data_IF_061506328484
#
_entry.id   IF_061506328484
#
_cell.length_a   1.000
_cell.length_b   1.000
_cell.length_c   1.000
_cell.angle_alpha   90.00
_cell.angle_beta   90.00
_cell.angle_gamma   90.00
#
_symmetry.space_group_name_H-M   'P 1'
#
loop_
_entity.id
_entity.type
_entity.pdbx_description
1 polymer ?
#
# COMPACT_ATOMS: atom_id res chain seq x y z
N UNK A 1 -39.83 -14.87 3.75
CA UNK A 1 -40.01 -13.70 4.68
C UNK A 1 -40.43 -12.53 3.09
N UNK A 2 -41.40 -12.01 3.21
CA UNK A 2 -41.55 -10.90 1.80
C UNK A 2 -40.96 -9.33 1.97
N UNK A 3 -40.36 -9.69 0.86
CA UNK A 3 -40.08 -8.20 -0.26
C UNK A 3 -40.83 -7.59 -0.36
N UNK A 4 -41.63 -6.44 -0.16
CA UNK A 4 -42.37 -5.51 -0.99
C UNK A 4 -41.71 -4.62 -2.09
N UNK A 5 -42.17 -5.42 -3.08
CA UNK A 5 -42.19 -4.01 -4.12
C UNK A 5 -43.15 -2.32 -3.76
N UNK A 6 -42.46 -1.35 -4.28
CA UNK A 6 -43.96 -0.07 -4.50
C UNK A 6 -43.26 0.54 -5.62
N UNK A 7 -43.58 0.75 -6.19
CA UNK A 7 -43.79 1.42 -7.99
C UNK A 7 -45.04 1.99 -7.81
N UNK A 8 -44.79 3.70 -7.63
CA UNK A 8 -45.63 4.26 -8.20
C UNK A 8 -45.22 5.19 -8.92
N UNK A 9 -46.18 5.63 -10.38
CA UNK A 9 -45.20 6.52 -11.69
C UNK A 9 -46.32 7.80 -10.90
N UNK A 10 -46.16 9.17 -10.90
CA UNK A 10 -46.63 10.34 -12.12
C UNK A 10 -46.39 11.62 -12.92
N UNK A 11 -47.33 11.23 -14.01
CA UNK A 11 -46.89 11.60 -15.44
C UNK A 11 -47.88 13.22 -14.82
N UNK A 12 -47.15 14.30 -16.34
CA UNK A 12 -46.45 14.66 -16.82
C UNK A 12 -46.52 16.49 -17.13
N UNK A 13 -46.19 17.05 -18.07
CA UNK A 13 -46.11 18.36 -19.14
C UNK A 13 -45.38 19.48 -18.28
N UNK A 14 -44.72 19.98 -19.00
CA UNK A 14 -44.02 20.19 -20.47
C UNK A 14 -43.67 21.38 -21.10
N UNK A 15 -42.57 21.65 -21.80
CA UNK A 15 -41.91 22.86 -22.38
C UNK A 15 -40.64 23.19 -21.37
N UNK A 16 -39.91 23.63 -21.85
CA UNK A 16 -39.60 24.22 -23.47
C UNK A 16 -37.50 24.89 -23.27
N UNK A 17 -37.06 24.52 -24.80
CA UNK A 17 -35.69 24.55 -25.51
C UNK A 17 -34.79 25.85 -24.51
N UNK A 18 -33.66 25.04 -24.65
CA UNK A 18 -32.56 25.91 -25.18
C UNK A 18 -31.23 24.64 -24.68
N UNK A 19 -31.12 23.89 -25.80
CA UNK A 19 -29.62 23.36 -26.55
C UNK A 19 -29.13 24.09 -27.49
N UNK A 20 -27.90 25.02 -26.63
CA UNK A 20 -26.35 25.46 -26.83
C UNK A 20 -25.69 24.30 -27.19
N UNK A 21 -25.51 23.77 -28.05
CA UNK A 21 -24.21 22.54 -28.51
C UNK A 21 -22.84 23.61 -28.86
N UNK A 22 -22.50 23.51 -28.04
CA UNK A 22 -20.82 24.07 -28.03
C UNK A 22 -20.10 22.79 -28.89
N UNK A 23 -20.08 22.96 -30.27
CA UNK A 23 -18.45 22.14 -30.45
C UNK A 23 -17.52 23.02 -30.56
N UNK A 24 -16.75 22.16 -29.36
CA UNK A 24 -15.51 22.46 -28.80
C UNK A 24 -14.93 20.96 -29.22
N UNK A 25 -14.38 21.14 -30.22
CA UNK A 25 -13.23 20.00 -30.92
C UNK A 25 -12.41 20.02 -30.10
N UNK A 26 -12.04 18.68 -28.87
CA UNK A 26 -11.13 18.75 -27.95
C UNK A 26 -9.87 18.70 -28.64
N UNK A 27 -8.79 19.78 -28.39
CA UNK A 27 -7.90 19.88 -28.85
C UNK A 27 -6.92 18.50 -28.02
N UNK A 28 -6.18 17.93 -28.54
CA UNK A 28 -5.03 16.63 -28.24
C UNK A 28 -4.13 17.91 -26.46
N UNK A 29 -4.47 17.29 -25.76
CA UNK A 29 -3.29 17.77 -24.90
C UNK A 29 -2.24 17.68 -25.00
N UNK A 30 -1.17 18.09 -25.87
CA UNK A 30 0.11 17.77 -26.12
C UNK A 30 0.58 17.80 -24.74
N UNK A 31 1.10 16.47 -24.15
CA UNK A 31 1.76 16.20 -22.70
C UNK A 31 3.38 16.82 -23.39
N UNK A 32 3.50 17.97 -22.92
CA UNK A 32 5.13 18.37 -22.92
C UNK A 32 6.19 17.25 -22.39
N UNK A 33 6.91 16.49 -22.62
CA UNK A 33 7.97 15.32 -22.55
C UNK A 33 8.50 16.34 -21.10
N UNK A 34 8.49 15.91 -20.11
CA UNK A 34 9.34 16.68 -19.18
C UNK A 34 10.84 16.77 -19.20
N UNK A 35 10.93 17.92 -19.87
CA UNK A 35 12.34 18.35 -19.48
C UNK A 35 13.59 17.42 -18.73
N UNK A 36 14.38 16.84 -19.27
CA UNK A 36 15.12 16.03 -18.24
C UNK A 36 16.56 16.88 -17.40
N UNK A 37 15.84 17.34 -16.47
CA UNK A 37 16.60 17.33 -15.00
C UNK A 37 17.57 16.73 -14.86
N UNK A 38 19.01 17.21 -15.22
CA UNK A 38 20.21 16.38 -15.27
C UNK A 38 20.52 16.21 -13.51
N UNK A 39 19.86 14.65 -13.02
CA UNK A 39 20.50 14.19 -11.81
C UNK A 39 22.05 14.46 -11.71
N UNK A 40 22.20 15.13 -10.80
CA UNK A 40 23.81 14.97 -10.05
C UNK A 40 24.29 13.71 -9.64
N UNK A 41 24.91 12.71 -10.35
CA UNK A 41 24.99 11.34 -10.06
C UNK A 41 24.93 11.76 -8.41
N UNK A 42 25.07 10.12 -7.82
CA UNK A 42 25.12 9.66 -6.25
C UNK A 42 26.33 9.03 -6.16
N UNK A 43 27.17 9.06 -5.18
CA UNK A 43 28.59 8.49 -4.97
C UNK A 43 28.28 6.94 -5.61
N UNK A 44 29.67 6.67 -5.84
CA UNK A 44 29.64 5.25 -6.46
C UNK A 44 29.25 4.31 -5.03
N UNK A 45 28.24 3.22 -5.69
CA UNK A 45 27.65 2.59 -4.45
C UNK A 45 28.67 1.24 -5.59
N UNK A 46 29.14 0.83 -4.85
CA UNK A 46 30.01 -0.96 -5.10
C UNK A 46 28.50 -1.50 -5.78
N UNK A 47 28.40 -1.57 -6.93
CA UNK A 47 27.36 -2.57 -7.63
C UNK A 47 27.14 -3.69 -6.95
N UNK A 48 26.81 -4.37 -5.43
CA UNK A 48 26.60 -5.38 -5.03
C UNK A 48 26.22 -6.49 -5.57
N UNK A 49 26.89 -7.21 -6.26
CA UNK A 49 26.65 -8.53 -7.54
C UNK A 49 25.38 -9.18 -6.54
N UNK A 50 24.24 -9.78 -7.60
CA UNK A 50 23.01 -10.50 -7.45
C UNK A 50 23.97 -11.75 -7.33
N UNK A 51 24.08 -12.74 -6.17
CA UNK A 51 24.42 -14.17 -6.83
C UNK A 51 23.05 -14.60 -7.44
N UNK A 52 22.74 -15.05 -8.79
CA UNK A 52 21.17 -15.90 -9.69
C UNK A 52 21.09 -17.23 -8.85
N UNK A 53 21.99 -17.96 -8.08
CA UNK A 53 21.99 -19.12 -7.45
C UNK A 53 21.17 -18.81 -5.70
N UNK A 54 21.49 -17.74 -5.46
CA UNK A 54 21.28 -17.63 -3.97
C UNK A 54 20.78 -15.83 -4.22
N UNK A 55 19.85 -15.52 -4.55
CA UNK A 55 18.98 -13.93 -4.33
C UNK A 55 18.86 -13.76 -2.95
N UNK A 56 19.15 -12.91 -2.24
CA UNK A 56 19.21 -12.13 -0.69
C UNK A 56 18.72 -11.02 -1.79
N UNK A 57 17.65 -10.56 -0.33
CA UNK A 57 16.97 -9.23 -0.66
C UNK A 57 17.55 -8.27 -0.43
N UNK A 58 18.22 -7.87 0.64
CA UNK A 58 20.01 -7.27 0.86
C UNK A 58 20.53 -7.09 -0.45
N UNK A 59 20.40 -7.73 -1.22
CA UNK A 59 21.36 -7.63 -2.18
C UNK A 59 20.97 -7.22 -3.71
N UNK A 60 19.58 -8.00 -4.10
CA UNK A 60 18.70 -8.00 -5.15
C UNK A 60 18.09 -6.08 -5.00
N UNK A 61 17.42 -5.70 -3.69
CA UNK A 61 16.88 -4.54 -3.58
C UNK A 61 18.18 -3.54 -3.02
N UNK A 62 18.86 -3.63 -2.79
CA UNK A 62 19.81 -2.46 -1.95
C UNK A 62 18.88 -2.12 -0.82
N UNK A 63 19.01 -0.83 -0.67
CA UNK A 63 19.17 -0.08 0.52
C UNK A 63 17.12 -0.26 0.31
N UNK A 64 16.71 -1.03 1.45
CA UNK A 64 15.05 -1.07 1.81
C UNK A 64 14.40 0.08 2.13
N UNK A 65 15.48 0.89 2.63
CA UNK A 65 14.73 2.25 3.11
C UNK A 65 14.08 3.01 2.03
N UNK A 66 14.92 3.22 1.02
CA UNK A 66 14.94 4.08 -0.27
C UNK A 66 14.30 2.94 -2.17
N UNK A 67 14.62 1.82 -1.85
CA UNK A 67 13.91 1.15 -2.77
C UNK A 67 12.66 1.27 -3.40
N UNK A 68 12.95 1.16 -5.09
CA UNK A 68 11.27 1.58 -5.48
C UNK A 68 10.82 0.16 -6.19
N UNK A 69 9.56 -0.60 -4.99
CA UNK A 69 9.07 -1.75 -5.62
C UNK A 69 8.86 -1.62 -6.69
N UNK A 70 8.10 -0.67 -7.87
CA UNK A 70 7.74 -0.88 -9.05
C UNK A 70 8.59 -1.44 -9.95
N UNK A 71 9.77 -1.20 -9.69
CA UNK A 71 11.38 -1.42 -10.78
C UNK A 71 11.61 -2.75 -10.64
N UNK A 72 11.09 -3.33 -9.84
CA UNK A 72 11.45 -5.19 -10.01
C UNK A 72 10.04 -6.19 -10.53
N UNK A 73 8.92 -5.47 -10.99
CA UNK A 73 7.90 -5.57 -11.97
C UNK A 73 7.79 -4.48 -12.67
N UNK A 74 8.44 -3.87 -13.55
CA UNK A 74 7.80 -2.83 -14.39
C UNK A 74 6.55 -3.34 -15.50
N UNK A 75 5.99 -2.28 -15.54
CA UNK A 75 4.29 -2.77 -16.47
C UNK A 75 4.68 -3.11 -17.31
N UNK A 76 5.64 -2.92 -18.45
CA UNK A 76 5.85 -3.82 -19.24
C UNK A 76 6.31 -4.97 -19.46
N UNK A 77 6.54 -5.31 -18.61
CA UNK A 77 7.01 -6.84 -18.07
C UNK A 77 5.87 -7.88 -17.16
N UNK A 78 4.38 -7.03 -17.26
CA UNK A 78 3.48 -7.81 -16.73
C UNK A 78 3.03 -9.24 -17.61
N UNK A 79 2.46 -9.93 -17.14
CA UNK A 79 1.89 -10.79 -18.23
C UNK A 79 1.08 -10.71 -18.97
N UNK A 80 1.23 -10.74 -20.16
CA UNK A 80 0.06 -10.26 -21.21
C UNK A 80 -0.84 -10.97 -20.81
N UNK A 81 -1.83 -11.83 -20.38
CA UNK A 81 -3.12 -12.00 -20.00
C UNK A 81 -3.53 -11.18 -19.07
N UNK A 82 -3.03 -10.26 -18.33
CA UNK A 82 -3.48 -9.12 -17.55
C UNK A 82 -4.13 -7.94 -18.82
N UNK A 83 -3.78 -8.07 -19.90
CA UNK A 83 -3.92 -6.59 -20.55
C UNK A 83 -5.74 -7.17 -21.50
N UNK A 84 -6.20 -8.45 -21.22
CA UNK A 84 -7.53 -9.09 -21.88
C UNK A 84 -8.48 -8.23 -21.80
N UNK A 85 -8.44 -7.49 -20.73
CA UNK A 85 -9.59 -6.61 -20.55
C UNK A 85 -9.49 -5.05 -20.80
N UNK A 86 -8.19 -4.50 -20.45
CA UNK A 86 -7.46 -3.29 -20.73
C UNK A 86 -6.08 -3.53 -20.25
N UNK A 87 -5.31 -1.97 -20.25
CA UNK A 87 -4.42 -1.88 -20.21
C UNK A 87 -4.51 -2.23 -18.21
N UNK A 88 -3.07 -2.55 -17.84
CA UNK A 88 -2.79 -2.37 -16.75
C UNK A 88 -1.90 -1.31 -15.90
N UNK A 89 -2.61 -0.42 -14.94
CA UNK A 89 -1.82 0.98 -14.76
C UNK A 89 -1.59 1.03 -13.43
N UNK A 90 -0.60 1.53 -13.90
CA UNK A 90 -0.31 2.21 -12.04
C UNK A 90 -0.93 3.46 -11.08
N UNK A 91 -1.23 2.57 -9.76
CA UNK A 91 -2.06 3.21 -9.27
C UNK A 91 -1.11 3.99 -7.50
N UNK A 92 -1.30 4.77 -6.94
CA UNK A 92 -1.22 5.38 -5.75
C UNK A 92 -1.03 4.07 -4.57
N UNK A 93 -0.01 3.92 -4.35
CA UNK A 93 0.22 2.81 -3.39
C UNK A 93 0.15 3.45 -1.98
N UNK A 94 -0.34 2.16 -1.31
CA UNK A 94 -0.98 2.53 0.23
C UNK A 94 0.26 2.81 1.41
N UNK A 95 1.09 2.43 0.91
CA UNK A 95 2.46 2.34 1.55
C UNK A 95 3.51 3.16 1.08
N UNK A 96 4.63 3.74 1.72
CA UNK A 96 5.19 4.22 0.70
C UNK A 96 6.51 2.78 -0.15
N UNK A 97 6.97 1.97 0.67
CA UNK A 97 7.61 0.72 0.45
C UNK A 97 7.03 -0.40 -0.49
N UNK A 98 5.46 0.43 -0.98
CA UNK A 98 4.88 -0.29 -2.46
C UNK A 98 4.64 -0.14 -3.78
N UNK A 99 4.40 -1.22 -4.24
CA UNK A 99 3.97 -0.77 -5.71
C UNK A 99 2.37 -1.22 -5.80
N UNK A 100 1.63 -0.19 -6.13
CA UNK A 100 0.08 -1.10 -6.80
C UNK A 100 -0.43 -0.72 -8.38
N UNK A 101 -1.12 -1.78 -8.77
CA UNK A 101 -1.35 -2.09 -10.23
C UNK A 101 -2.68 -2.55 -10.14
N UNK A 102 -3.51 -1.50 -10.65
CA UNK A 102 -4.64 -1.69 -10.90
C UNK A 102 -4.69 -2.64 -12.08
N UNK A 103 -5.46 -3.56 -12.43
CA UNK A 103 -5.59 -4.54 -13.52
C UNK A 103 -7.22 -4.71 -14.06
N UNK A 104 -7.75 -4.13 -14.86
CA UNK A 104 -8.89 -4.35 -15.38
C UNK A 104 -9.55 -5.76 -15.34
N UNK A 105 -10.41 -5.99 -15.29
CA UNK A 105 -11.46 -7.25 -15.38
C UNK A 105 -12.42 -6.84 -16.22
N UNK A 106 -13.34 -8.25 -16.94
CA UNK A 106 -14.70 -7.79 -17.35
C UNK A 106 -15.72 -7.48 -16.55
N UNK A 107 -16.48 -6.32 -16.94
CA UNK A 107 -17.56 -5.69 -16.41
C UNK A 107 -17.26 -5.29 -15.74
N UNK A 108 -16.24 -3.86 -15.78
CA UNK A 108 -16.63 -2.87 -15.12
C UNK A 108 -15.36 -3.44 -13.36
N UNK A 109 -15.17 -4.82 -13.38
CA UNK A 109 -14.85 -4.93 -12.39
C UNK A 109 -12.90 -4.92 -12.59
N UNK A 110 -12.59 -4.65 -11.13
CA UNK A 110 -10.95 -4.51 -10.94
C UNK A 110 -10.17 -5.47 -10.24
N UNK A 111 -9.11 -5.43 -10.39
CA UNK A 111 -7.75 -5.81 -9.28
C UNK A 111 -7.04 -5.08 -9.00
N UNK A 112 -7.33 -4.97 -7.42
CA UNK A 112 -5.57 -4.35 -7.04
C UNK A 112 -4.64 -5.42 -6.79
N UNK A 113 -3.44 -5.27 -7.97
CA UNK A 113 -2.31 -6.10 -7.29
C UNK A 113 -0.77 -5.39 -6.72
N UNK A 114 -0.82 -5.90 -6.16
CA UNK A 114 0.41 -4.76 -4.43
C UNK A 114 1.26 -5.38 -4.51
N UNK A 115 2.65 -4.96 -4.51
CA UNK A 115 3.47 -5.88 -4.09
C UNK A 115 4.34 -4.76 -3.15
N UNK A 116 6.04 -5.32 -2.85
CA UNK A 116 6.92 -4.55 -2.01
C UNK A 116 7.02 -4.78 -0.54
N UNK A 117 5.84 -4.64 0.45
CA UNK A 117 6.03 -4.68 1.34
C UNK A 117 7.14 -6.09 2.57
N UNK A 118 7.98 -5.30 3.00
CA UNK A 118 9.34 -6.29 3.26
C UNK A 118 8.50 -6.96 5.11
N UNK A 119 8.85 -7.94 4.89
CA UNK A 119 8.80 -9.02 6.43
C UNK A 119 9.88 -9.71 6.60
N UNK A 120 10.04 -10.05 7.73
CA UNK A 120 11.38 -11.57 8.14
C UNK A 120 10.39 -12.57 8.29
N UNK A 121 10.78 -13.24 7.78
CA UNK A 121 9.94 -14.89 8.33
C UNK A 121 11.38 -15.96 8.62
N UNK A 122 10.60 -17.02 9.48
CA UNK A 122 11.40 -17.82 9.73
C UNK A 122 12.51 -18.44 8.67
N UNK A 123 13.71 -19.18 9.23
CA UNK A 123 14.37 -19.51 8.34
C UNK A 123 14.37 -20.70 6.86
N UNK A 124 15.06 -20.84 5.61
CA UNK A 124 14.61 -21.11 5.08
C UNK A 124 14.12 -22.49 4.78
N UNK A 125 14.48 -23.11 5.83
CA UNK A 125 14.05 -24.84 5.86
C UNK A 125 12.54 -24.97 6.43
N UNK A 126 12.13 -23.81 7.25
CA UNK A 126 10.70 -24.14 7.84
C UNK A 126 9.97 -24.06 6.96
N UNK A 127 9.85 -23.51 5.75
CA UNK A 127 8.09 -22.91 5.11
C UNK A 127 7.88 -23.81 3.70
N UNK A 128 7.41 -24.34 3.75
CA UNK A 128 6.71 -25.07 1.87
C UNK A 128 6.51 -24.19 1.14
N UNK A 129 6.91 -24.13 -0.29
CA UNK A 129 6.69 -23.20 -1.12
C UNK A 129 7.24 -23.76 -2.53
N UNK A 130 6.47 -22.71 -3.46
CA UNK A 130 6.91 -23.26 -4.91
C UNK A 130 8.48 -22.80 -5.17
N UNK A 131 9.11 -23.47 -5.45
CA UNK A 131 10.58 -23.05 -5.80
C UNK A 131 10.50 -22.37 -6.94
N UNK A 132 10.71 -21.18 -7.02
CA UNK A 132 11.38 -19.91 -7.94
C UNK A 132 12.70 -20.11 -8.77
N UNK A 133 13.24 -20.60 -7.84
CA UNK A 133 14.70 -20.62 -8.45
C UNK A 133 15.60 -19.66 -7.68
N UNK A 134 16.63 -19.68 -7.48
CA UNK A 134 17.81 -18.77 -7.11
C UNK A 134 17.71 -18.27 -5.54
N UNK A 135 17.34 -19.71 -5.02
CA UNK A 135 16.97 -19.83 -3.43
C UNK A 135 15.80 -19.43 -3.35
N UNK A 136 14.59 -18.70 -4.20
CA UNK A 136 13.43 -18.15 -4.01
C UNK A 136 12.62 -18.92 -3.39
N UNK A 137 11.89 -18.77 -2.90
CA UNK A 137 10.50 -19.55 -2.88
C UNK A 137 8.87 -18.90 -2.76
N UNK A 138 8.24 -19.03 -3.65
CA UNK A 138 6.36 -18.60 -3.47
C UNK A 138 6.02 -19.08 -2.25
N UNK A 139 5.84 -19.17 -1.23
CA UNK A 139 4.78 -18.82 -0.16
C UNK A 139 3.50 -18.40 0.10
N UNK A 140 2.54 -19.47 0.21
CA UNK A 140 1.05 -19.00 0.56
C UNK A 140 1.10 -18.65 1.75
N UNK A 141 0.28 -17.01 2.03
CA UNK A 141 0.02 -16.31 3.28
C UNK A 141 -0.93 -16.69 3.96
N UNK A 142 -1.91 -15.80 3.28
CA UNK A 142 -3.88 -15.55 3.33
C UNK A 142 -4.63 -15.84 2.03
N UNK A 143 -5.41 -16.23 2.25
CA UNK A 143 -6.64 -16.01 0.76
C UNK A 143 -7.99 -16.36 1.06
N UNK A 144 -8.43 -15.41 0.75
CA UNK A 144 -10.26 -15.93 0.65
C UNK A 144 -10.98 -15.06 -0.77
N UNK A 145 -12.22 -15.25 -0.44
CA UNK A 145 -12.79 -15.14 -1.86
C UNK A 145 -12.57 -13.89 -2.55
N UNK A 146 -12.23 -12.82 -1.92
CA UNK A 146 -12.07 -11.93 -2.06
C UNK A 146 -10.36 -10.58 -2.17
N UNK A 147 -9.52 -11.55 -1.87
CA UNK A 147 -8.01 -11.12 -1.36
C UNK A 147 -7.57 -12.17 -1.70
N UNK A 148 -6.05 -12.05 -2.14
CA UNK A 148 -5.06 -13.49 -1.54
C UNK A 148 -3.20 -12.72 -1.51
N UNK A 149 -2.89 -13.45 -0.22
CA UNK A 149 -1.60 -12.87 0.04
C UNK A 149 -0.21 -14.04 -0.06
N UNK A 150 0.23 -13.43 -0.91
CA UNK A 150 1.56 -14.67 -1.76
C UNK A 150 3.00 -14.00 -0.64
N UNK A 151 3.86 -14.52 -0.58
CA UNK A 151 5.28 -14.00 -0.36
C UNK A 151 5.98 -14.59 -1.20
N UNK A 152 6.52 -13.87 -1.68
CA UNK A 152 8.16 -14.24 -2.54
C UNK A 152 8.84 -13.66 -1.57
N UNK A 153 9.57 -15.23 -0.72
CA UNK A 153 10.48 -15.13 0.16
C UNK A 153 12.30 -15.11 -0.91
N UNK A 154 13.09 -14.55 -0.19
CA UNK A 154 14.41 -14.62 -0.11
C UNK A 154 15.38 -15.62 0.36
N UNK A 155 16.52 -15.93 -0.13
CA UNK A 155 17.80 -17.16 0.68
C UNK A 155 18.24 -16.30 2.20
N UNK A 156 17.93 -15.23 2.13
CA UNK A 156 18.52 -14.16 3.59
C UNK A 156 17.33 -14.33 4.51
N UNK A 157 16.24 -14.85 4.11
CA UNK A 157 15.18 -14.94 5.25
C UNK A 157 14.09 -13.72 5.28
N UNK A 158 14.62 -12.69 4.34
CA UNK A 158 13.23 -11.72 4.01
C UNK A 158 12.04 -12.64 3.35
N UNK A 159 10.92 -11.62 2.89
CA UNK A 159 10.33 -11.87 2.51
C UNK A 159 9.40 -10.79 1.58
N UNK A 160 8.91 -10.32 0.54
CA UNK A 160 8.05 -9.72 -0.03
C UNK A 160 6.90 -9.62 -0.51
N UNK A 161 5.73 -9.25 0.05
CA UNK A 161 4.11 -9.84 0.10
C UNK A 161 3.80 -9.11 -1.05
N UNK A 162 3.15 -10.13 -2.18
CA UNK A 162 2.21 -9.71 -3.07
C UNK A 162 0.74 -10.17 -3.05
N UNK A 163 0.35 -9.16 -2.82
CA UNK A 163 -1.24 -9.37 -3.02
C UNK A 163 -2.73 -8.89 -3.89
N UNK A 164 -2.82 -9.47 -4.20
CA UNK A 164 -4.19 -9.27 -4.97
C UNK A 164 -5.76 -8.95 -4.11
N UNK A 165 -6.32 -7.77 -4.46
CA UNK A 165 -7.53 -7.24 -3.49
C UNK A 165 -8.70 -7.56 -4.94
N UNK A 166 -9.75 -7.37 -4.52
CA UNK A 166 -11.24 -7.62 -5.66
C UNK A 166 -12.43 -7.01 -4.87
N UNK A 167 -12.88 -5.90 -4.88
CA UNK A 167 -14.33 -5.52 -4.21
C UNK A 167 -15.54 -6.50 -4.37
N UNK A 168 -15.09 -7.82 -5.79
CA UNK A 168 -16.37 -8.16 -5.72
C UNK A 168 -15.49 -10.23 -5.61
N UNK A 169 -15.93 -11.06 -5.31
CA UNK A 169 -15.55 -12.38 -5.62
C UNK A 169 -14.80 -12.55 -6.54
N UNK A 170 -13.70 -12.81 -7.08
CA UNK A 170 -12.96 -12.86 -8.24
C UNK A 170 -12.66 -14.54 -8.03
N UNK A 171 -12.57 -15.47 -8.93
CA UNK A 171 -11.83 -16.80 -9.51
C UNK A 171 -10.57 -16.90 -9.62
N UNK A 172 -9.73 -17.10 -8.69
CA UNK A 172 -8.12 -17.11 -9.02
C UNK A 172 -6.96 -15.81 -8.58
N UNK A 173 -7.82 -15.29 -7.75
CA UNK A 173 -6.52 -14.13 -7.08
C UNK A 173 -4.95 -14.21 -6.39
N UNK A 174 -5.12 -16.00 -6.35
CA UNK A 174 -3.74 -16.25 -6.17
C UNK A 174 -3.24 -16.72 -6.83
N UNK A 175 -4.10 -16.71 -8.12
CA UNK A 175 -3.48 -16.68 -9.69
C UNK A 175 -2.16 -15.49 -10.34
N UNK A 176 -3.12 -14.29 -9.96
CA UNK A 176 -2.41 -13.43 -10.20
C UNK A 176 -1.16 -13.04 -9.39
N UNK A 177 -1.31 -13.27 -8.03
CA UNK A 177 -0.27 -12.97 -7.18
C UNK A 177 1.07 -13.85 -7.71
N UNK A 178 0.37 -15.13 -7.86
CA UNK A 178 1.61 -15.86 -8.23
C UNK A 178 2.68 -15.39 -9.81
N UNK A 179 1.46 -15.13 -10.77
CA UNK A 179 2.47 -14.66 -12.01
C UNK A 179 3.25 -13.03 -11.57
N UNK A 180 2.54 -12.32 -10.69
CA UNK A 180 3.35 -11.35 -10.63
C UNK A 180 4.92 -11.93 -9.52
N UNK A 181 4.96 -12.57 -8.49
CA UNK A 181 6.24 -13.55 -7.93
C UNK A 181 7.04 -13.89 -8.92
N UNK A 182 6.69 -14.94 -10.13
CA UNK A 182 7.09 -14.90 -11.50
C UNK A 182 8.10 -14.63 -12.02
N UNK A 183 7.40 -13.10 -12.82
CA UNK A 183 7.80 -11.83 -13.01
C UNK A 183 8.95 -11.56 -12.40
N UNK A 184 8.72 -11.20 -11.23
CA UNK A 184 9.67 -10.73 -10.13
C UNK A 184 10.65 -11.38 -9.82
N UNK A 185 10.54 -12.80 -9.74
CA UNK A 185 11.48 -13.78 -9.41
C UNK A 185 12.84 -13.59 -10.44
N UNK A 186 12.00 -13.78 -11.99
CA UNK A 186 13.02 -14.15 -13.21
C UNK A 186 13.88 -12.54 -13.15
N UNK A 187 13.11 -11.56 -12.96
CA UNK A 187 13.62 -9.90 -13.04
C UNK A 187 15.47 -10.39 -12.00
N UNK A 188 14.93 -10.47 -11.01
CA UNK A 188 16.07 -10.97 -9.65
C UNK A 188 17.27 -11.64 -10.14
N UNK A 189 16.60 -13.04 -10.36
CA UNK A 189 17.67 -14.03 -10.99
C UNK A 189 18.54 -13.64 -12.21
N UNK A 190 17.48 -13.12 -12.90
CA UNK A 190 18.21 -12.52 -14.36
C UNK A 190 19.60 -11.61 -14.07
N UNK A 191 19.77 -11.32 -12.57
CA UNK A 191 20.81 -9.97 -11.86
C UNK A 191 20.20 -8.84 -12.00
N UNK A 192 18.82 -8.71 -12.45
CA UNK A 192 17.91 -7.25 -12.26
C UNK A 192 18.18 -6.51 -10.74
N UNK A 193 18.21 -5.57 -10.32
CA UNK A 193 18.22 -4.84 -9.09
C UNK A 193 17.14 -3.84 -9.37
N UNK A 194 16.57 -3.71 -8.34
CA UNK A 194 15.78 -2.54 -7.71
C UNK A 194 16.38 -1.17 -8.06
N UNK A 195 16.02 -0.11 -8.39
CA UNK A 195 15.97 1.07 -8.59
C UNK A 195 15.37 1.56 -7.20
N UNK A 196 15.71 2.55 -6.92
CA UNK A 196 15.79 3.32 -5.80
C UNK A 196 14.94 4.73 -6.16
N UNK A 197 14.34 4.96 -5.21
CA UNK A 197 13.60 6.80 -5.54
C UNK A 197 14.22 7.59 -5.38
N UNK A 198 14.27 8.82 -5.93
CA UNK A 198 15.47 9.72 -5.32
C UNK A 198 14.23 10.82 -4.73
N UNK A 199 14.78 10.95 -3.14
CA UNK A 199 14.26 11.17 -2.24
C UNK A 199 15.06 12.51 -1.32
N UNK A 200 14.02 13.28 -0.87
CA UNK A 200 14.01 14.63 -0.33
C UNK A 200 14.77 14.45 0.59
N UNK A 201 15.95 15.29 1.45
CA UNK A 201 15.96 14.72 3.02
C UNK A 201 15.05 14.80 3.79
N UNK A 202 13.70 15.04 3.72
CA UNK A 202 12.80 14.94 4.81
C UNK A 202 11.66 14.12 4.14
N UNK A 203 12.35 13.07 3.41
CA UNK A 203 11.04 12.07 3.32
C UNK A 203 11.06 11.67 4.58
N UNK A 204 9.85 11.18 4.78
CA UNK A 204 9.16 9.69 5.41
C UNK A 204 10.04 8.65 5.53
N UNK A 205 11.00 7.74 4.06
CA UNK A 205 11.79 7.04 3.65
C UNK A 205 13.13 7.26 4.26
N UNK A 206 13.63 8.57 5.23
CA UNK A 206 14.55 8.63 6.04
C UNK A 206 14.08 8.21 7.49
N UNK A 207 13.12 7.50 7.78
CA UNK A 207 12.63 7.62 9.25
C UNK A 207 12.30 6.29 9.37
N UNK A 208 12.59 6.24 10.87
CA UNK A 208 12.39 5.02 11.75
C UNK A 208 10.63 5.36 12.10
N UNK A 209 9.58 4.40 11.28
CA UNK A 209 8.47 4.73 12.69
C UNK A 209 8.31 3.98 13.74
N UNK A 210 9.17 3.05 14.41
CA UNK A 210 9.30 1.95 15.26
C UNK A 210 9.67 3.14 16.41
N UNK A 211 10.76 4.21 15.97
CA UNK A 211 11.14 4.94 16.85
C UNK A 211 10.32 6.61 16.84
N UNK A 212 8.99 6.83 16.10
CA UNK A 212 7.95 7.43 15.87
C UNK A 212 7.36 6.50 17.35
N UNK A 213 6.41 5.71 17.28
CA UNK A 213 5.90 4.81 18.09
C UNK A 213 6.73 3.49 18.77
N UNK A 214 7.28 4.42 19.92
CA UNK A 214 7.99 3.76 20.97
C UNK A 214 7.47 2.84 21.90
N UNK A 215 7.41 1.48 22.55
CA UNK A 215 6.77 0.95 22.90
C UNK A 215 6.29 1.85 24.34
N UNK A 216 6.75 2.88 25.13
CA UNK A 216 6.35 3.39 25.80
C UNK A 216 5.10 4.18 25.55
N UNK A 217 4.70 4.78 24.11
CA UNK A 217 3.82 5.31 24.03
C UNK A 217 2.88 4.77 23.36
N UNK A 218 3.24 3.02 22.57
CA UNK A 218 2.06 2.41 22.58
C UNK A 218 1.46 1.45 23.71
N UNK A 219 2.09 1.48 25.06
CA UNK A 219 1.43 1.12 26.29
C UNK A 219 0.61 2.28 26.71
N UNK A 220 0.91 3.81 26.68
CA UNK A 220 -0.05 4.51 26.87
C UNK A 220 -1.79 4.64 26.54
N UNK A 221 -1.77 3.66 25.45
CA UNK A 221 -3.33 3.49 24.73
C UNK A 221 -3.82 2.32 25.57
N UNK A 222 -5.09 2.64 26.14
CA UNK A 222 -5.90 1.60 27.03
C UNK A 222 -5.86 0.51 25.95
N UNK A 223 -4.92 -0.66 27.06
CA UNK A 223 -5.72 -1.90 26.22
C UNK A 223 -5.49 -3.39 27.12
N UNK A 224 -6.07 -2.88 28.34
CA UNK A 224 -6.11 -3.73 29.83
C UNK A 224 -4.77 -5.02 29.77
N UNK A 225 -4.20 -5.05 28.69
CA UNK A 225 -3.06 -5.57 28.72
C UNK A 225 -1.77 -4.92 28.05
N UNK A 226 -0.64 -5.76 28.49
CA UNK A 226 0.92 -5.01 27.86
C UNK A 226 0.66 -4.99 26.39
N UNK A 227 1.21 -3.82 25.14
CA UNK A 227 1.61 -4.18 23.97
C UNK A 227 2.91 -4.48 23.95
N UNK A 228 2.41 -5.82 22.67
CA UNK A 228 4.23 -6.32 22.55
C UNK A 228 4.63 -5.79 21.20
N UNK A 229 5.50 -5.43 20.61
CA UNK A 229 5.90 -5.26 19.42
C UNK A 229 5.88 -6.42 18.49
N UNK A 230 5.40 -6.50 16.92
CA UNK A 230 5.17 -7.41 16.26
C UNK A 230 7.19 -7.17 15.45
N UNK A 231 7.06 -7.92 14.68
CA UNK A 231 8.61 -7.74 14.35
C UNK A 231 8.98 -6.50 13.30
N UNK A 232 10.01 -5.84 14.22
CA UNK A 232 10.31 -4.73 13.03
C UNK A 232 10.49 -5.24 11.46
N UNK A 233 9.92 -4.14 10.93
CA UNK A 233 9.83 -4.06 9.60
C UNK A 233 11.04 -3.46 9.07
N UNK A 234 11.75 -4.58 8.02
CA UNK A 234 12.80 -4.27 7.45
C UNK A 234 13.13 -2.47 6.63
N UNK A 235 12.01 -2.69 6.24
CA UNK A 235 11.99 -1.18 5.39
C UNK A 235 11.72 -0.12 6.52
N UNK A 236 11.51 -0.39 7.60
CA UNK A 236 11.38 1.10 8.98
C UNK A 236 10.46 1.86 8.71
N UNK A 237 9.74 1.18 7.93
CA UNK A 237 8.19 2.25 7.11
C UNK A 237 6.73 2.05 7.85
N UNK A 238 7.07 0.93 9.04
CA UNK A 238 5.70 0.79 9.48
C UNK A 238 5.93 0.01 10.81
N UNK A 239 5.56 0.53 12.07
CA UNK A 239 5.35 -0.22 13.51
C UNK A 239 4.37 -0.95 13.89
N UNK A 240 4.28 -1.83 13.98
CA UNK A 240 2.78 -2.40 15.04
C UNK A 240 2.98 -3.66 16.20
N UNK A 241 2.50 -2.91 16.92
CA UNK A 241 1.87 -3.43 18.51
C UNK A 241 1.28 -4.25 18.27
N UNK A 242 0.65 -5.56 19.38
CA UNK A 242 -0.48 -5.91 19.10
C UNK A 242 -0.45 -6.76 20.92
N UNK A 243 -1.74 -6.81 21.84
CA UNK A 243 -1.73 -7.66 22.85
C UNK A 243 -2.61 -8.75 22.79
N UNK A 244 -2.74 -9.27 23.76
CA UNK A 244 -3.36 -10.72 24.24
C UNK A 244 -5.34 -10.22 23.99
N UNK A 245 -5.39 -9.13 24.12
CA UNK A 245 -6.98 -8.53 23.86
C UNK A 245 -7.22 -8.78 22.14
N UNK A 246 -6.51 -8.82 21.68
CA UNK A 246 -6.24 -9.15 19.90
C UNK A 246 -6.45 -7.44 19.55
N UNK A 247 -5.85 -6.45 20.63
CA UNK A 247 -5.97 -5.14 20.18
C UNK A 247 -4.46 -4.90 19.60
N UNK A 248 -4.66 -4.62 18.13
CA UNK A 248 -3.35 -3.86 17.62
C UNK A 248 -3.54 -2.31 17.70
N UNK A 249 -2.04 -1.62 17.73
CA UNK A 249 -1.65 -0.53 17.18
C UNK A 249 -0.56 -0.72 15.63
N UNK A 250 -1.09 0.50 14.68
CA UNK A 250 -0.25 0.11 13.47
C UNK A 250 0.35 1.75 12.79
N UNK A 251 1.50 1.96 12.89
CA UNK A 251 2.05 3.33 12.31
C UNK A 251 2.31 3.09 11.28
N UNK A 252 1.92 3.60 9.90
CA UNK A 252 2.53 3.55 8.55
C UNK A 252 3.07 4.80 8.10
N UNK A 253 3.65 4.41 6.74
CA UNK A 253 4.48 5.90 6.37
C UNK A 253 3.30 5.15 4.83
N UNK A 254 2.87 6.12 4.27
CA UNK A 254 2.28 5.78 3.33
C UNK A 254 2.01 6.77 2.09
N UNK A 255 1.82 6.81 0.89
CA UNK A 255 1.48 7.75 -0.01
C UNK A 255 0.03 7.75 -0.22
N UNK A 256 -0.45 9.27 -0.27
CA UNK A 256 -1.70 9.84 -0.44
C UNK A 256 -2.31 11.51 -1.33
N UNK A 257 -2.92 11.30 -1.43
CA UNK A 257 -3.20 12.69 -2.07
C UNK A 257 -3.32 13.94 -0.47
N UNK A 258 -2.35 15.17 -1.42
CA UNK A 258 -2.47 16.36 -0.15
C UNK A 258 -3.92 16.36 0.09
N UNK A 259 -5.03 16.28 -0.66
CA UNK A 259 -6.37 16.67 -0.65
C UNK A 259 -6.90 15.31 0.35
N UNK A 260 -7.34 15.50 1.75
CA UNK A 260 -7.83 14.23 2.40
C UNK A 260 -9.29 14.28 2.32
N UNK A 261 -9.94 15.01 1.28
CA UNK A 261 -11.20 14.69 1.04
C UNK A 261 -11.52 12.93 0.28
N UNK A 262 -10.46 13.20 -0.50
CA UNK A 262 -10.60 11.60 -0.87
C UNK A 262 -11.10 10.07 -0.62
N UNK A 263 -10.90 10.29 0.79
CA UNK A 263 -10.94 9.21 1.71
C UNK A 263 -12.67 9.43 1.88
N UNK A 264 -13.53 9.14 0.74
CA UNK A 264 -15.01 9.33 0.72
C UNK A 264 -15.66 9.39 2.24
N UNK A 265 -15.35 8.34 3.26
CA UNK A 265 -15.66 7.97 4.44
C UNK A 265 -15.16 9.00 5.70
N UNK A 266 -14.27 9.63 5.39
CA UNK A 266 -13.28 10.30 6.51
C UNK A 266 -14.57 11.32 6.83
N UNK A 267 -13.54 11.43 8.31
CA UNK A 267 -14.27 12.91 8.84
C UNK A 267 -12.95 13.80 9.30
N UNK A 268 -12.94 15.04 8.58
CA UNK A 268 -11.66 15.67 8.72
C UNK A 268 -11.84 16.37 10.27
N UNK A 269 -10.47 15.92 10.72
CA UNK A 269 -10.19 16.60 12.07
C UNK A 269 -9.43 17.72 12.58
N UNK A 270 -8.93 18.42 13.28
CA UNK A 270 -7.65 18.47 13.52
C UNK A 270 -6.74 18.10 14.56
N UNK A 271 -5.66 17.35 14.38
CA UNK A 271 -5.33 16.28 15.76
C UNK A 271 -3.71 16.81 15.65
N UNK A 272 -3.25 17.35 16.90
CA UNK A 272 -1.72 17.73 16.96
C UNK A 272 -1.80 18.74 16.13
N UNK A 273 -2.30 19.64 15.71
CA UNK A 273 -2.26 21.16 14.90
C UNK A 273 -2.49 20.71 13.80
N UNK A 274 -2.33 19.07 13.31
CA UNK A 274 -2.32 18.89 11.58
C UNK A 274 -3.97 18.61 11.16
N UNK A 275 -4.24 19.17 9.67
CA UNK A 275 -5.12 18.48 9.45
C UNK A 275 -5.44 16.94 9.34
N UNK A 276 -6.06 16.12 9.61
CA UNK A 276 -5.90 14.11 9.84
C UNK A 276 -7.38 13.99 9.68
N UNK A 277 -7.29 12.97 8.45
CA UNK A 277 -8.66 12.42 8.04
C UNK A 277 -8.72 11.27 8.89
N UNK A 278 -9.81 11.11 9.10
CA UNK A 278 -10.69 9.96 10.40
C UNK A 278 -11.40 9.07 10.18
N UNK A 279 -11.00 8.20 9.22
CA UNK A 279 -11.83 6.90 9.17
C UNK A 279 -12.14 5.89 9.91
N UNK A 280 -13.11 5.18 10.07
CA UNK A 280 -13.78 4.02 11.06
C UNK A 280 -14.25 2.48 10.53
N UNK A 281 -13.26 1.61 10.21
CA UNK A 281 -14.04 0.52 9.49
C UNK A 281 -14.61 -0.34 10.69
N UNK A 282 -15.26 -1.06 10.04
CA UNK A 282 -15.25 -2.03 10.51
C UNK A 282 -15.61 -3.72 9.75
N UNK A 283 -14.61 -4.86 10.10
CA UNK A 283 -14.00 -5.93 9.18
C UNK A 283 -15.02 -7.13 9.70
N UNK A 284 -15.07 -7.79 8.42
CA UNK A 284 -16.30 -8.91 8.76
C UNK A 284 -16.15 -10.08 9.94
N UNK A 285 -14.52 -9.95 10.65
CA UNK A 285 -14.75 -10.87 11.73
C UNK A 285 -15.41 -9.81 13.38
N UNK A 286 -16.03 -8.59 12.90
CA UNK A 286 -16.39 -8.01 14.19
C UNK A 286 -15.45 -7.25 14.72
N UNK A 287 -14.11 -7.19 14.41
CA UNK A 287 -12.95 -6.33 14.89
C UNK A 287 -13.40 -4.86 13.81
N UNK A 288 -13.13 -3.76 14.54
CA UNK A 288 -12.99 -1.92 14.12
C UNK A 288 -12.08 -1.46 14.44
N UNK A 289 -11.51 -1.00 13.40
CA UNK A 289 -10.57 -0.38 13.30
C UNK A 289 -10.39 1.34 13.41
N UNK A 290 -10.25 2.39 14.19
CA UNK A 290 -10.32 3.63 14.02
C UNK A 290 -8.49 4.66 13.31
N UNK A 291 -8.64 4.86 12.23
CA UNK A 291 -7.42 5.01 10.85
C UNK A 291 -7.41 6.19 11.35
N UNK A 292 -6.15 7.34 11.90
CA UNK A 292 -5.82 8.59 11.41
C UNK A 292 -5.09 8.95 10.61
N UNK A 293 -4.88 9.86 9.34
CA UNK A 293 -4.38 10.22 8.44
C UNK A 293 -4.01 11.67 8.28
N UNK A 294 -2.60 11.91 7.92
CA UNK A 294 -2.20 12.92 7.55
C UNK A 294 -1.14 13.12 6.85
N UNK A 295 -1.20 14.13 6.25
CA UNK A 295 0.14 14.68 5.19
C UNK A 295 1.74 15.32 6.21
N UNK A 296 2.29 15.16 4.96
CA UNK A 296 3.96 15.41 6.15
C UNK A 296 4.36 15.90 4.88
N UNK A 297 5.00 15.67 3.96
CA UNK A 297 5.55 15.98 2.62
C UNK A 297 5.60 15.68 1.03
N UNK A 298 5.99 16.28 0.46
CA UNK A 298 5.82 16.63 -1.09
C UNK A 298 6.02 14.97 -1.24
N UNK A 299 5.68 14.14 -1.73
CA UNK A 299 6.72 12.73 -2.42
C UNK A 299 7.48 12.92 -3.23
N UNK A 300 8.87 12.28 -3.40
CA UNK A 300 9.54 11.54 -4.61
C UNK A 300 8.70 12.14 -5.92
N UNK A 301 9.20 12.69 -6.95
CA UNK A 301 8.86 12.49 -8.07
C UNK A 301 8.57 10.85 -8.48
N UNK A 302 7.28 10.37 -8.09
CA UNK A 302 6.86 9.08 -8.84
C UNK A 302 6.26 8.73 -10.02
N UNK A 303 6.36 7.59 -10.62
CA UNK A 303 5.35 7.48 -11.73
C UNK A 303 3.84 7.85 -11.53
N UNK A 304 3.01 7.79 -10.20
CA UNK A 304 2.11 8.14 -9.80
C UNK A 304 2.09 9.36 -10.02
N UNK A 305 0.52 9.92 -9.26
CA UNK A 305 0.15 11.22 -9.71
C UNK A 305 1.00 12.54 -9.20
N UNK A 306 1.49 13.41 -10.29
CA UNK A 306 2.06 14.90 -9.89
C UNK A 306 1.74 15.32 -8.22
N UNK A 307 0.43 14.93 -7.33
CA UNK A 307 -0.09 15.37 -6.01
C UNK A 307 -0.15 14.76 -5.07
N UNK A 308 0.92 13.69 -5.17
CA UNK A 308 1.05 12.72 -4.47
C UNK A 308 1.80 13.29 -3.11
N UNK A 309 1.55 12.96 -1.91
CA UNK A 309 2.56 13.30 -0.93
C UNK A 309 2.54 11.74 0.17
N UNK A 310 4.03 12.44 0.71
CA UNK A 310 3.84 11.27 1.91
C UNK A 310 3.40 12.07 3.20
N UNK A 311 2.58 10.72 3.54
CA UNK A 311 1.55 10.41 5.37
C UNK A 311 1.91 9.76 5.99
N UNK A 312 1.26 9.90 6.86
CA UNK A 312 1.28 8.89 7.75
C UNK A 312 -0.01 8.72 8.58
N UNK A 313 -0.15 7.33 8.72
CA UNK A 313 -1.44 6.97 9.02
C UNK A 313 -1.45 6.43 10.41
N UNK A 314 -1.95 5.98 11.41
CA UNK A 314 -1.84 5.18 12.56
C UNK A 314 -3.82 4.81 12.70
N UNK A 315 -3.11 3.34 13.02
CA UNK A 315 -4.49 3.15 13.48
C UNK A 315 -4.59 2.11 14.80
N UNK A 316 -5.79 2.42 15.26
CA UNK A 316 -5.73 1.43 16.61
C UNK A 316 -7.32 0.58 16.11
N UNK A 317 -6.71 -1.02 16.23
CA UNK A 317 -8.13 -2.33 15.57
C UNK A 317 -8.33 -3.04 16.87
N UNK A 318 -9.28 -3.02 17.29
CA UNK A 318 -9.98 -3.88 18.35
C UNK A 318 -10.92 -4.86 18.31
N UNK A 319 -11.42 -6.22 18.28
CA UNK A 319 -12.32 -7.30 18.73
C UNK A 319 -13.49 -6.51 19.66
N UNK A 320 -14.77 -6.21 19.04
CA UNK A 320 -16.02 -5.56 19.75
C UNK A 320 -15.60 -4.36 20.17
N UNK A 321 -17.13 -3.49 19.22
CA UNK A 321 -16.52 -1.70 19.38
C UNK A 321 -16.51 -1.44 20.28
N UNK A 322 -16.47 -0.53 21.46
CA UNK A 322 -16.03 0.26 22.26
C UNK A 322 -15.76 1.63 22.01
N UNK A 323 -17.38 2.66 22.05
CA UNK A 323 -17.02 4.06 21.76
C UNK A 323 -15.85 5.07 21.76
N UNK A 324 -14.64 4.57 22.27
CA UNK A 324 -13.52 4.84 22.82
C UNK A 324 -12.53 4.64 22.18
N UNK A 325 -12.84 3.70 20.68
CA UNK A 325 -11.53 3.08 20.02
C UNK A 325 -11.26 4.79 19.26
N UNK A 326 -11.26 5.54 18.72
CA UNK A 326 -11.26 7.14 17.80
C UNK A 326 -10.44 8.08 18.72
N UNK A 327 -11.09 7.76 20.38
CA UNK A 327 -10.79 8.69 21.34
C UNK A 327 -8.93 8.54 21.56
N UNK A 328 -8.99 7.32 21.67
CA UNK A 328 -7.78 6.55 21.93
C UNK A 328 -7.09 6.80 20.90
N UNK A 329 -7.28 6.39 19.67
CA UNK A 329 -6.17 6.98 18.51
C UNK A 329 -6.20 8.43 18.31
N UNK A 330 -6.98 9.01 18.42
CA UNK A 330 -7.04 10.41 18.22
C UNK A 330 -5.25 11.61 19.50
N UNK A 331 -5.80 10.58 20.72
CA UNK A 331 -4.93 11.02 21.44
C UNK A 331 -3.33 10.53 21.67
N UNK A 332 -2.93 9.22 20.84
CA UNK A 332 -2.19 8.64 20.09
C UNK A 332 -1.42 9.71 19.43
N UNK A 333 -2.57 9.59 18.05
CA UNK A 333 -1.59 10.34 17.08
C UNK A 333 -1.12 12.25 17.11
N UNK A 334 -2.08 12.42 18.66
CA UNK A 334 -2.13 14.11 19.17
C UNK A 334 -0.21 13.99 19.60
N UNK A 335 0.04 13.26 19.82
CA UNK A 335 1.39 12.96 20.06
C UNK A 335 2.60 12.41 19.57
N UNK A 336 1.99 11.61 18.41
CA UNK A 336 3.22 11.47 17.40
C UNK A 336 3.20 12.57 16.17
N UNK A 337 1.64 13.25 16.08
CA UNK A 337 2.32 14.42 14.98
C UNK A 337 2.75 15.45 15.29
N UNK A 338 2.61 16.29 16.52
CA UNK A 338 3.75 16.82 17.20
C UNK A 338 5.35 16.50 16.78
N UNK A 339 5.54 15.63 16.54
CA UNK A 339 7.37 15.05 16.30
C UNK A 339 7.28 14.64 15.00
N UNK A 340 6.75 15.10 14.19
CA UNK A 340 6.51 15.31 12.69
C UNK A 340 7.21 16.67 12.28
N UNK A 341 8.31 17.02 12.89
CA UNK A 341 8.12 18.66 12.66
C UNK A 341 9.49 18.40 11.50
#
# INVERSE_FOLDING_TARGET
MKRKLWSALALLLALSACTTEIAGTAQPVRHRAPSSVSASSPTSTTTRKVDPAYVRAKDALGDLTTYDACTVAPMAAMPAKFSRYGTPYAASPYSIDQCRVIVPLAGDHTIDLDWGKLRSMPGPEATKGADLGGGMRLVADQSAATFCVQDLRFADGLAMSIEADAETKSGELCGYTRDVAVVIGKFLRGGGTAGHAIVQQTSLRHKDACSLLPAKLANSVPAGSPMIALEVNPTHHSCQYTNNNAQSIVLEFIDTSADLSVFTDAKIVKVGGRVTARVTETYGDGSTSCRLVTTYTKAPASQYSSQNVEGVAVSIIRRHSSSSLCADATALAGKLWVKLK
#
